data_IF_961631822460
#
_entry.id   IF_961631822460
#
_cell.length_a   1.000
_cell.length_b   1.000
_cell.length_c   1.000
_cell.angle_alpha   90.00
_cell.angle_beta   90.00
_cell.angle_gamma   90.00
#
_symmetry.space_group_name_H-M   'P 1'
#
loop_
_entity.id
_entity.type
_entity.pdbx_description
1 polymer ?
#
# COMPACT_ATOMS: atom_id res chain seq x y z
N UNK A 1 2.73 -5.72 -24.15
CA UNK A 1 3.40 -5.44 -25.31
C UNK A 1 2.54 -3.88 -26.10
N UNK A 2 3.31 -3.47 -26.65
CA UNK A 2 2.64 -2.19 -27.44
C UNK A 2 1.71 -2.73 -28.37
N UNK A 3 1.59 -3.70 -28.54
CA UNK A 3 0.51 -4.30 -29.55
C UNK A 3 -1.06 -4.70 -28.58
N UNK A 4 -0.59 -5.16 -27.15
CA UNK A 4 -1.51 -5.11 -26.49
C UNK A 4 -2.34 -3.62 -25.94
N UNK A 5 -1.95 -2.57 -26.39
CA UNK A 5 -3.00 -1.30 -26.16
C UNK A 5 -4.33 -1.64 -26.34
N UNK A 6 -5.13 -1.36 -25.19
CA UNK A 6 -6.25 -1.52 -25.29
C UNK A 6 -6.77 0.29 -24.85
N UNK A 7 -7.99 0.63 -25.68
CA UNK A 7 -7.91 1.99 -25.39
C UNK A 7 -9.12 1.48 -23.89
N UNK A 8 -9.23 3.23 -23.18
CA UNK A 8 -9.79 3.38 -21.74
C UNK A 8 -11.65 3.26 -21.84
N UNK A 9 -11.75 3.21 -23.41
CA UNK A 9 -13.01 2.89 -24.27
C UNK A 9 -13.35 1.62 -23.78
N UNK A 10 -12.65 1.04 -25.07
CA UNK A 10 -12.55 -0.13 -25.06
C UNK A 10 -12.60 -0.97 -23.37
N UNK A 11 -11.79 -0.76 -22.66
CA UNK A 11 -11.92 -1.20 -21.24
C UNK A 11 -12.91 -1.17 -20.81
N UNK A 12 -13.57 0.03 -20.29
CA UNK A 12 -14.81 0.43 -20.08
C UNK A 12 -16.13 -0.54 -20.38
N UNK A 13 -16.12 -0.70 -21.92
CA UNK A 13 -17.01 -1.64 -22.39
C UNK A 13 -16.96 -2.95 -21.46
N UNK A 14 -15.70 -3.68 -21.72
CA UNK A 14 -15.71 -4.87 -21.44
C UNK A 14 -15.73 -4.74 -19.53
N UNK A 15 -15.62 -3.76 -18.98
CA UNK A 15 -15.64 -3.80 -16.92
C UNK A 15 -17.62 -3.64 -16.96
N UNK A 16 -18.13 -3.55 -17.98
CA UNK A 16 -19.61 -3.00 -17.87
C UNK A 16 -19.94 -4.23 -17.83
N UNK A 17 -19.72 -5.41 -19.01
CA UNK A 17 -20.24 -6.34 -19.23
C UNK A 17 -20.00 -7.04 -17.65
N UNK A 18 -18.68 -7.01 -17.04
CA UNK A 18 -18.54 -7.44 -16.06
C UNK A 18 -19.39 -7.37 -14.87
N UNK A 19 -19.72 -5.70 -14.70
CA UNK A 19 -20.25 -5.10 -13.73
C UNK A 19 -21.90 -5.91 -13.68
N UNK A 20 -22.20 -5.82 -15.40
CA UNK A 20 -24.03 -6.45 -14.90
C UNK A 20 -23.72 -7.71 -14.91
N UNK A 21 -23.23 -8.55 -14.71
CA UNK A 21 -22.45 -10.01 -14.43
C UNK A 21 -22.83 -10.33 -13.10
N UNK A 22 -22.28 -9.00 -12.09
CA UNK A 22 -22.28 -9.35 -10.89
C UNK A 22 -23.70 -8.82 -10.24
N UNK A 23 -24.03 -7.70 -10.60
CA UNK A 23 -25.69 -7.36 -10.60
C UNK A 23 -26.70 -8.36 -10.59
N UNK A 24 -26.52 -8.77 -12.14
CA UNK A 24 -27.67 -10.04 -12.41
C UNK A 24 -27.68 -11.17 -11.76
N UNK A 25 -25.92 -11.28 -11.39
CA UNK A 25 -25.44 -12.79 -11.40
C UNK A 25 -25.20 -13.88 -12.19
N UNK A 26 -25.55 -13.05 -13.42
CA UNK A 26 -25.16 -14.06 -14.75
C UNK A 26 -23.55 -13.87 -15.34
N UNK A 27 -22.71 -14.85 -14.20
CA UNK A 27 -21.45 -14.67 -15.09
C UNK A 27 -21.18 -15.46 -16.15
N UNK A 28 -21.98 -16.69 -16.67
CA UNK A 28 -21.40 -17.02 -18.23
C UNK A 28 -22.15 -16.15 -18.91
N UNK A 29 -23.40 -16.04 -19.05
CA UNK A 29 -23.91 -15.01 -20.01
C UNK A 29 -23.41 -13.93 -20.51
N UNK A 30 -23.06 -12.80 -19.06
CA UNK A 30 -21.99 -11.40 -19.39
C UNK A 30 -21.06 -11.87 -19.48
N UNK A 31 -19.92 -13.01 -19.45
CA UNK A 31 -18.59 -13.61 -19.83
C UNK A 31 -18.69 -13.88 -21.00
N UNK A 32 -19.42 -14.50 -21.78
CA UNK A 32 -20.13 -14.91 -23.19
C UNK A 32 -19.69 -13.39 -24.01
N UNK A 33 -20.76 -12.77 -23.60
CA UNK A 33 -21.38 -11.46 -24.67
C UNK A 33 -20.06 -10.56 -24.63
N UNK A 34 -19.04 -10.58 -23.62
CA UNK A 34 -17.93 -9.54 -23.59
C UNK A 34 -16.72 -10.42 -24.52
N UNK A 35 -16.44 -11.83 -24.34
CA UNK A 35 -15.73 -12.57 -25.27
C UNK A 35 -16.05 -12.14 -26.90
N UNK A 36 -17.45 -12.50 -26.99
CA UNK A 36 -17.89 -12.49 -28.52
C UNK A 36 -17.84 -11.00 -29.00
N UNK A 37 -18.41 -9.41 -27.94
CA UNK A 37 -18.65 -8.40 -28.37
C UNK A 37 -17.14 -7.87 -29.25
N UNK A 38 -16.36 -8.13 -29.07
CA UNK A 38 -14.83 -7.21 -29.08
C UNK A 38 -13.45 -8.20 -29.68
N UNK A 39 -12.80 -8.13 -30.17
CA UNK A 39 -11.54 -8.46 -31.16
C UNK A 39 -10.30 -8.24 -30.57
N UNK A 40 -10.80 -6.92 -29.02
CA UNK A 40 -9.45 -7.70 -28.37
C UNK A 40 -9.56 -8.25 -26.78
N UNK A 41 -10.59 -8.15 -26.21
CA UNK A 41 -10.74 -9.26 -25.17
C UNK A 41 -10.69 -10.29 -25.43
N UNK A 42 -11.36 -10.98 -25.99
CA UNK A 42 -11.06 -12.16 -27.08
C UNK A 42 -9.51 -12.81 -27.04
N UNK A 43 -8.86 -11.75 -28.33
CA UNK A 43 -7.50 -11.81 -28.30
C UNK A 43 -6.80 -11.90 -27.44
N UNK A 44 -6.25 -11.09 -26.81
CA UNK A 44 -5.59 -11.19 -25.47
C UNK A 44 -5.56 -12.22 -24.50
N UNK A 45 -6.83 -12.51 -24.00
CA UNK A 45 -7.16 -13.67 -23.35
C UNK A 45 -6.50 -14.83 -24.09
N UNK A 46 -7.10 -14.62 -25.05
CA UNK A 46 -6.58 -16.27 -25.74
C UNK A 46 -5.11 -16.15 -26.00
N UNK A 47 -3.68 -15.32 -26.68
CA UNK A 47 -2.80 -15.11 -26.32
C UNK A 47 -2.20 -15.59 -25.09
N UNK A 48 -2.86 -14.73 -23.76
CA UNK A 48 -2.06 -15.06 -22.51
C UNK A 48 -2.28 -16.23 -22.06
N UNK A 49 -3.52 -17.10 -22.37
CA UNK A 49 -3.82 -18.40 -22.59
C UNK A 49 -2.92 -19.37 -22.61
N UNK A 50 -2.75 -19.60 -24.20
CA UNK A 50 -1.66 -20.10 -24.95
C UNK A 50 -0.12 -20.12 -24.67
N UNK A 51 0.49 -18.65 -23.71
CA UNK A 51 1.67 -18.47 -23.79
C UNK A 51 1.93 -19.00 -21.96
N UNK A 52 0.82 -18.57 -21.11
CA UNK A 52 1.12 -18.83 -19.72
C UNK A 52 0.51 -19.89 -18.97
N UNK A 53 -1.08 -20.38 -19.48
CA UNK A 53 -1.79 -21.50 -18.97
C UNK A 53 -0.99 -23.13 -18.21
N UNK A 54 0.02 -23.65 -19.46
CA UNK A 54 0.95 -24.32 -18.89
C UNK A 54 1.84 -24.39 -18.10
N UNK A 55 2.43 -22.87 -17.45
CA UNK A 55 2.98 -22.90 -16.89
C UNK A 55 2.23 -23.44 -15.22
N UNK A 56 1.22 -23.08 -14.82
CA UNK A 56 0.36 -23.23 -14.06
C UNK A 56 0.84 -24.42 -13.59
N UNK A 57 1.37 -25.68 -13.96
CA UNK A 57 1.56 -26.75 -13.78
C UNK A 57 3.10 -27.53 -13.34
N UNK A 58 3.68 -26.55 -13.77
CA UNK A 58 5.59 -26.54 -13.81
C UNK A 58 5.98 -26.18 -12.95
N UNK A 59 6.23 -26.69 -11.73
CA UNK A 59 6.40 -26.46 -9.77
C UNK A 59 8.00 -26.48 -10.03
N UNK A 60 8.30 -26.47 -11.40
CA UNK A 60 10.22 -26.08 -11.37
C UNK A 60 10.85 -24.55 -11.98
N UNK A 61 9.68 -23.99 -12.24
CA UNK A 61 9.97 -22.55 -12.70
C UNK A 61 9.51 -21.46 -11.60
N UNK A 62 10.67 -20.91 -10.83
CA UNK A 62 10.59 -19.59 -9.73
C UNK A 62 9.40 -18.80 -10.59
N UNK A 63 8.47 -18.92 -10.12
CA UNK A 63 6.81 -17.89 -10.39
C UNK A 63 6.91 -17.01 -10.25
N UNK A 64 7.88 -15.75 -10.22
CA UNK A 64 8.22 -14.43 -9.42
C UNK A 64 7.40 -13.39 -10.24
N UNK A 65 7.54 -13.29 -11.65
CA UNK A 65 7.01 -12.40 -12.18
C UNK A 65 5.27 -12.44 -12.96
N UNK A 66 4.98 -13.44 -13.15
CA UNK A 66 3.99 -13.40 -13.94
C UNK A 66 3.09 -14.39 -12.86
N UNK A 67 3.17 -15.06 -11.72
CA UNK A 67 2.19 -15.64 -10.79
C UNK A 67 0.32 -15.10 -10.42
N UNK A 68 0.54 -13.72 -10.48
CA UNK A 68 -1.16 -13.29 -10.78
C UNK A 68 -1.85 -13.84 -11.46
N UNK A 69 -0.82 -13.57 -12.97
CA UNK A 69 -1.65 -13.88 -14.08
C UNK A 69 -1.83 -15.25 -14.41
N UNK A 70 -1.06 -16.25 -14.35
CA UNK A 70 -1.26 -17.30 -14.24
C UNK A 70 -2.10 -17.74 -13.66
N UNK A 71 -2.45 -17.57 -12.45
CA UNK A 71 -3.96 -17.97 -11.61
C UNK A 71 -5.11 -17.13 -12.15
N UNK A 72 -4.88 -16.13 -12.25
CA UNK A 72 -6.21 -15.61 -12.82
C UNK A 72 -6.70 -16.09 -14.19
N UNK A 73 -5.80 -16.78 -14.72
CA UNK A 73 -6.35 -17.31 -16.00
C UNK A 73 -6.28 -18.69 -15.80
N UNK A 74 -6.20 -19.45 -15.18
CA UNK A 74 -6.68 -20.64 -14.29
C UNK A 74 -8.05 -20.49 -14.09
N UNK A 75 -8.45 -19.69 -12.82
CA UNK A 75 -9.51 -19.36 -12.46
C UNK A 75 -10.51 -18.84 -13.46
N UNK A 76 -10.15 -18.17 -14.16
CA UNK A 76 -11.88 -18.12 -15.10
C UNK A 76 -11.79 -19.31 -16.07
N UNK A 77 -11.16 -20.06 -16.56
CA UNK A 77 -10.90 -21.45 -17.14
C UNK A 77 -12.13 -22.38 -16.10
N UNK A 78 -11.45 -22.25 -15.04
CA UNK A 78 -12.46 -23.57 -13.80
C UNK A 78 -13.70 -23.04 -13.87
N UNK A 79 -13.58 -21.48 -13.79
CA UNK A 79 -14.98 -21.37 -13.14
C UNK A 79 -16.16 -21.07 -14.34
N UNK A 80 -15.77 -21.17 -15.63
CA UNK A 80 -16.12 -21.14 -16.47
C UNK A 80 -17.15 -22.84 -16.94
N UNK A 81 -16.08 -24.07 -16.97
CA UNK A 81 -15.68 -25.18 -16.75
C UNK A 81 -16.79 -25.72 -15.87
N UNK A 82 -16.58 -24.90 -14.60
CA UNK A 82 -17.49 -25.50 -13.52
C UNK A 82 -18.72 -24.55 -12.86
N UNK A 83 -19.27 -23.89 -14.08
CA UNK A 83 -20.16 -22.54 -14.30
C UNK A 83 -21.48 -23.84 -13.72
N UNK A 84 -22.50 -23.75 -13.05
CA UNK A 84 -23.62 -24.33 -12.87
C UNK A 84 -24.83 -24.79 -14.23
N UNK A 85 -24.48 -23.68 -15.11
CA UNK A 85 -25.38 -24.06 -16.48
C UNK A 85 -24.81 -23.97 -17.50
N UNK A 86 -23.74 -24.61 -17.32
CA UNK A 86 -23.16 -25.03 -18.85
C UNK A 86 -23.14 -26.44 -19.18
N UNK A 87 -24.03 -26.92 -18.42
CA UNK A 87 -24.68 -28.20 -18.86
C UNK A 87 -25.55 -27.58 -19.86
N UNK A 88 -26.48 -26.46 -19.94
CA UNK A 88 -27.06 -26.40 -21.15
C UNK A 88 -26.61 -25.86 -22.52
N UNK A 89 -25.15 -25.64 -22.73
CA UNK A 89 -24.83 -25.18 -23.37
C UNK A 89 -23.83 -26.15 -24.25
N UNK A 90 -23.73 -27.43 -23.86
CA UNK A 90 -22.94 -28.90 -24.05
C UNK A 90 -23.00 -28.55 -25.80
N UNK A 91 -22.40 -28.91 -25.97
CA UNK A 91 -21.96 -29.42 -27.81
C UNK A 91 -21.16 -31.12 -28.41
N UNK A 92 -21.81 -31.26 -29.01
CA UNK A 92 -21.24 -32.35 -29.70
C UNK A 92 -21.07 -32.42 -31.37
N UNK A 93 -20.56 -33.27 -32.18
CA UNK A 93 -20.72 -32.88 -33.85
C UNK A 93 -19.21 -32.18 -33.81
N UNK A 94 -19.82 -31.88 -35.22
CA UNK A 94 -18.12 -31.18 -36.13
C UNK A 94 -18.57 -30.15 -36.06
N UNK A 95 -17.25 -29.12 -36.13
CA UNK A 95 -16.79 -27.20 -35.74
C UNK A 95 -16.18 -26.97 -36.70
N UNK A 96 -16.13 -25.60 -37.21
CA UNK A 96 -14.78 -25.60 -38.12
C UNK A 96 -14.19 -23.83 -37.74
N UNK A 97 -12.83 -24.10 -38.19
CA UNK A 97 -12.86 -22.79 -37.56
C UNK A 97 -11.30 -22.33 -39.05
N UNK A 98 -11.78 -21.35 -39.71
CA UNK A 98 -11.21 -20.81 -41.16
C UNK A 98 -9.76 -19.75 -40.31
N UNK A 99 -9.21 -20.17 -40.66
CA UNK A 99 -7.69 -18.94 -40.15
C UNK A 99 -6.76 -18.61 -41.51
N UNK A 100 -5.85 -17.67 -41.11
CA UNK A 100 -4.60 -17.47 -42.06
C UNK A 100 -3.43 -17.66 -41.15
N UNK A 101 -3.16 -18.25 -41.92
CA UNK A 101 -1.81 -18.76 -40.63
C UNK A 101 -0.26 -18.80 -41.54
N UNK A 102 1.04 -18.91 -41.28
CA UNK A 102 2.33 -18.97 -41.87
C UNK A 102 2.51 -20.96 -41.94
N UNK A 103 3.63 -21.04 -43.10
CA UNK A 103 4.31 -22.38 -42.89
C UNK A 103 4.83 -22.65 -41.50
N UNK A 104 4.83 -21.77 -40.80
CA UNK A 104 5.72 -22.16 -39.19
C UNK A 104 4.44 -22.38 -38.31
N UNK A 105 3.44 -22.14 -38.47
CA UNK A 105 2.18 -22.25 -37.62
C UNK A 105 1.35 -23.81 -38.03
N UNK A 106 1.93 -23.54 -39.49
CA UNK A 106 1.34 -25.04 -39.76
C UNK A 106 2.30 -26.75 -39.73
N UNK A 107 3.24 -26.00 -39.46
CA UNK A 107 4.35 -27.26 -38.57
C UNK A 107 3.55 -28.30 -37.45
N UNK A 108 3.41 -27.91 -36.84
CA UNK A 108 2.61 -28.90 -35.73
C UNK A 108 1.53 -29.40 -36.20
N UNK A 109 1.08 -29.19 -37.13
CA UNK A 109 0.16 -30.41 -38.26
C UNK A 109 0.35 -30.91 -38.83
N UNK A 110 0.42 -32.44 -38.28
CA UNK A 110 1.24 -33.55 -38.84
C UNK A 110 0.14 -34.23 -38.66
N UNK A 111 -0.34 -35.61 -39.53
CA UNK A 111 -0.83 -36.69 -40.12
C UNK A 111 -0.69 -37.75 -38.50
N UNK A 112 -1.41 -37.79 -37.62
CA UNK A 112 -1.55 -38.46 -35.95
C UNK A 112 -0.62 -37.98 -35.10
N UNK A 113 -0.42 -36.29 -35.34
CA UNK A 113 0.01 -35.76 -34.18
C UNK A 113 -1.14 -35.11 -33.38
N UNK A 114 -0.53 -35.07 -32.19
CA UNK A 114 -1.60 -34.54 -30.98
C UNK A 114 -1.73 -33.18 -30.77
N UNK A 115 -2.56 -32.42 -30.52
CA UNK A 115 -2.37 -30.79 -30.79
C UNK A 115 -3.20 -30.60 -29.00
N UNK A 116 -2.44 -29.90 -28.27
CA UNK A 116 -3.18 -29.65 -26.88
C UNK A 116 -3.93 -28.17 -27.16
N UNK A 117 -5.21 -28.05 -27.25
CA UNK A 117 -5.61 -26.62 -27.13
C UNK A 117 -5.31 -26.31 -25.71
N UNK A 118 -4.65 -24.81 -25.90
CA UNK A 118 -4.42 -24.18 -24.25
C UNK A 118 -5.31 -23.05 -24.25
N UNK A 119 -6.34 -22.84 -25.46
CA UNK A 119 -7.09 -21.24 -24.89
C UNK A 119 -8.01 -21.66 -25.38
N UNK A 120 -9.55 -20.54 -25.31
CA UNK A 120 -10.83 -20.73 -25.82
C UNK A 120 -10.88 -20.82 -27.42
N UNK A 121 -11.01 -21.98 -28.10
CA UNK A 121 -10.69 -21.86 -29.49
C UNK A 121 -12.33 -21.65 -30.07
N UNK A 122 -12.31 -20.52 -30.87
CA UNK A 122 -13.44 -20.51 -31.02
C UNK A 122 -13.68 -20.91 -32.59
N UNK A 123 -14.50 -21.68 -32.76
CA UNK A 123 -15.02 -22.03 -34.15
C UNK A 123 -16.61 -22.21 -34.36
N UNK A 124 -16.85 -22.55 -35.45
CA UNK A 124 -18.62 -22.40 -35.87
C UNK A 124 -18.91 -23.81 -36.54
N UNK A 125 -20.59 -24.04 -35.94
CA UNK A 125 -21.45 -24.85 -36.90
C UNK A 125 -21.67 -24.66 -38.16
N UNK A 126 -21.18 -23.67 -38.59
CA UNK A 126 -21.20 -22.81 -40.26
C UNK A 126 -19.89 -23.25 -40.82
N UNK A 127 -19.84 -24.15 -42.10
CA UNK A 127 -18.78 -24.54 -42.77
C UNK A 127 -18.51 -22.70 -43.57
N UNK A 128 -19.16 -22.02 -44.25
CA UNK A 128 -18.97 -20.83 -44.87
C UNK A 128 -18.44 -20.00 -44.00
N UNK A 129 -19.24 -19.87 -43.05
CA UNK A 129 -18.52 -18.91 -42.19
C UNK A 129 -17.49 -18.84 -41.44
N UNK A 130 -16.71 -20.33 -41.44
CA UNK A 130 -15.53 -20.98 -41.14
C UNK A 130 -14.35 -20.31 -42.58
N UNK A 131 -15.41 -20.84 -43.47
CA UNK A 131 -14.49 -20.57 -44.99
C UNK A 131 -14.27 -18.85 -45.24
N UNK A 132 -14.83 -17.75 -44.62
CA UNK A 132 -14.72 -16.55 -44.44
C UNK A 132 -13.52 -16.43 -44.18
N UNK A 133 -13.62 -16.59 -42.55
CA UNK A 133 -12.45 -16.66 -41.67
C UNK A 133 -11.14 -16.79 -42.28
N UNK A 134 -11.20 -18.15 -43.02
CA UNK A 134 -9.92 -18.23 -43.70
C UNK A 134 -9.64 -17.70 -44.94
N UNK A 135 -10.13 -16.70 -45.07
CA UNK A 135 -9.59 -15.62 -45.96
C UNK A 135 -10.66 -15.39 -47.41
N UNK A 136 -11.49 -15.67 -47.74
CA UNK A 136 -12.18 -15.70 -48.83
C UNK A 136 -12.78 -14.51 -48.69
N UNK A 137 -12.25 -13.43 -48.35
CA UNK A 137 -12.91 -11.75 -48.12
C UNK A 137 -12.27 -10.51 -48.70
N UNK A 138 -12.81 -9.47 -48.59
CA UNK A 138 -11.92 -7.76 -49.54
C UNK A 138 -10.56 -7.43 -49.32
N UNK A 139 -9.67 -7.44 -49.84
CA UNK A 139 -8.72 -6.88 -49.92
C UNK A 139 -8.14 -5.86 -48.33
N UNK A 140 -8.76 -4.99 -48.32
CA UNK A 140 -8.64 -4.21 -47.26
C UNK A 140 -8.20 -4.53 -45.86
N UNK A 141 -8.35 -5.66 -45.60
CA UNK A 141 -8.02 -6.21 -44.47
C UNK A 141 -7.19 -7.08 -44.12
N UNK A 142 -6.03 -7.16 -44.80
CA UNK A 142 -5.16 -8.12 -44.29
C UNK A 142 -4.22 -7.69 -42.82
N UNK A 143 -4.21 -9.15 -42.28
CA UNK A 143 -3.74 -9.36 -41.14
C UNK A 143 -2.36 -9.50 -41.05
N UNK A 144 -1.13 -8.45 -41.20
CA UNK A 144 0.25 -9.18 -41.45
C UNK A 144 0.39 -9.33 -40.02
N UNK A 145 1.52 -10.56 -40.36
CA UNK A 145 2.69 -11.32 -38.98
C UNK A 145 2.93 -9.92 -38.12
N UNK A 146 4.01 -9.76 -36.95
CA UNK A 146 4.39 -8.67 -36.79
C UNK A 146 5.94 -8.43 -37.32
N UNK A 147 6.22 -9.19 -38.06
CA UNK A 147 7.38 -8.78 -39.12
C UNK A 147 6.92 -8.39 -40.51
N UNK A 148 5.74 -7.56 -40.75
CA UNK A 148 5.12 -7.67 -41.64
C UNK A 148 4.94 -8.70 -43.15
N UNK A 149 5.20 -9.51 -42.45
CA UNK A 149 5.15 -10.96 -43.61
C UNK A 149 3.58 -11.28 -43.62
N UNK A 150 2.91 -11.78 -45.05
CA UNK A 150 1.77 -12.02 -46.05
C UNK A 150 1.97 -13.57 -44.92
N UNK A 151 0.55 -13.69 -44.35
CA UNK A 151 0.16 -14.90 -44.16
C UNK A 151 -0.32 -15.37 -45.60
N UNK A 152 0.29 -16.60 -45.50
CA UNK A 152 0.64 -17.59 -47.01
C UNK A 152 -0.62 -18.07 -47.18
N UNK A 153 -1.34 -18.96 -46.14
CA UNK A 153 -2.06 -19.64 -46.22
C UNK A 153 -3.37 -19.98 -45.89
N UNK A 154 -4.33 -20.14 -46.45
CA UNK A 154 -6.26 -20.20 -45.72
C UNK A 154 -5.68 -22.02 -45.11
N UNK A 155 -6.46 -21.69 -44.16
CA UNK A 155 -6.59 -23.06 -43.57
C UNK A 155 -7.97 -23.01 -42.97
N UNK A 156 -8.47 -24.08 -42.94
CA UNK A 156 -9.72 -24.79 -42.29
C UNK A 156 -9.34 -26.10 -41.34
N UNK A 157 -9.62 -25.94 -39.88
CA UNK A 157 -9.76 -26.93 -39.32
C UNK A 157 -11.29 -27.27 -39.06
N UNK A 158 -11.24 -28.40 -39.31
CA UNK A 158 -12.44 -29.32 -38.70
C UNK A 158 -12.43 -30.40 -37.77
N UNK A 159 -13.30 -29.77 -36.86
CA UNK A 159 -12.96 -30.14 -35.29
C UNK A 159 -14.42 -31.08 -35.46
N UNK A 160 -13.80 -32.71 -34.54
CA UNK A 160 -15.02 -33.93 -34.39
C UNK A 160 -15.08 -33.54 -32.91
N UNK A 161 -16.13 -32.73 -31.92
CA UNK A 161 -16.11 -33.05 -30.97
C UNK A 161 -16.98 -34.28 -30.11
N UNK A 162 -16.47 -35.12 -29.26
CA UNK A 162 -17.24 -36.24 -28.70
C UNK A 162 -17.80 -36.53 -27.35
N UNK A 163 -16.65 -35.75 -26.60
CA UNK A 163 -17.46 -35.40 -24.97
C UNK A 163 -18.23 -34.05 -24.92
N UNK A 164 -19.22 -34.47 -24.21
CA UNK A 164 -20.08 -33.37 -23.44
C UNK A 164 -19.20 -32.23 -22.81
N UNK A 165 -18.28 -32.45 -22.22
CA UNK A 165 -17.60 -30.83 -21.33
C UNK A 165 -16.67 -30.26 -22.27
N UNK A 166 -16.22 -30.15 -23.20
CA UNK A 166 -15.52 -30.12 -24.42
C UNK A 166 -15.48 -28.96 -25.20
N UNK A 167 -16.77 -29.10 -25.68
CA UNK A 167 -17.00 -27.60 -26.62
C UNK A 167 -18.58 -27.17 -26.07
N UNK A 168 -18.72 -26.04 -26.15
CA UNK A 168 -20.13 -25.25 -26.18
C UNK A 168 -20.19 -24.37 -27.04
N UNK A 169 -21.78 -24.62 -27.15
CA UNK A 169 -22.63 -24.07 -28.28
C UNK A 169 -23.36 -22.69 -27.71
N UNK A 170 -22.12 -21.14 -27.96
CA UNK A 170 -22.94 -19.94 -27.45
C UNK A 170 -23.56 -19.36 -28.28
N UNK A 171 -23.88 -20.26 -29.39
CA UNK A 171 -24.97 -19.39 -30.56
C UNK A 171 -25.49 -18.26 -29.85
N UNK A 172 -26.49 -18.50 -28.62
CA UNK A 172 -27.24 -17.89 -27.93
C UNK A 172 -27.06 -16.80 -27.01
N UNK A 173 -25.62 -17.34 -26.67
CA UNK A 173 -25.39 -16.08 -25.96
C UNK A 173 -24.94 -14.96 -26.56
N UNK A 174 -23.88 -15.48 -27.78
CA UNK A 174 -22.71 -14.65 -28.83
C UNK A 174 -23.71 -13.41 -28.56
N UNK A 175 -23.00 -12.01 -28.82
CA UNK A 175 -23.30 -10.96 -29.42
C UNK A 175 -23.04 -10.79 -30.85
N UNK A 176 -22.82 -12.05 -31.18
CA UNK A 176 -22.59 -12.53 -33.13
C UNK A 176 -23.16 -13.32 -33.55
N UNK A 177 -25.26 -13.93 -33.20
CA UNK A 177 -25.36 -15.13 -33.34
C UNK A 177 -25.26 -15.90 -34.77
N UNK A 178 -24.99 -14.67 -35.53
CA UNK A 178 -24.75 -15.00 -36.94
C UNK A 178 -23.26 -16.09 -37.31
N UNK A 179 -22.42 -16.01 -36.43
CA UNK A 179 -21.27 -16.48 -36.34
C UNK A 179 -21.41 -18.19 -36.21
N UNK A 180 -22.59 -18.64 -35.25
CA UNK A 180 -23.19 -20.03 -35.03
C UNK A 180 -21.72 -20.66 -33.99
N UNK A 181 -21.47 -19.84 -33.44
CA UNK A 181 -20.44 -19.75 -32.74
C UNK A 181 -20.41 -21.42 -31.64
N UNK A 182 -19.09 -21.89 -31.85
CA UNK A 182 -19.09 -22.98 -30.74
C UNK A 182 -17.55 -22.61 -30.10
N UNK A 183 -17.64 -22.48 -28.78
CA UNK A 183 -16.52 -22.55 -27.96
C UNK A 183 -16.12 -23.91 -27.46
N UNK A 184 -14.39 -24.33 -28.24
CA UNK A 184 -13.98 -25.54 -27.34
C UNK A 184 -12.88 -25.08 -26.48
N UNK A 185 -13.15 -25.77 -25.35
CA UNK A 185 -12.74 -25.28 -23.51
C UNK A 185 -11.22 -25.67 -24.30
N UNK A 186 -10.44 -24.60 -23.26
CA UNK A 186 -8.45 -25.54 -22.76
C UNK A 186 -8.49 -26.59 -22.37
N UNK A 187 -7.38 -27.36 -22.69
CA UNK A 187 -6.72 -28.59 -22.02
C UNK A 187 -7.99 -29.56 -22.92
N UNK A 188 -8.56 -29.64 -24.05
CA UNK A 188 -9.23 -30.40 -25.14
C UNK A 188 -7.63 -30.98 -25.74
N UNK A 189 -7.42 -32.20 -26.21
CA UNK A 189 -6.82 -32.99 -27.10
C UNK A 189 -7.43 -33.08 -28.31
N UNK A 190 -6.76 -32.60 -29.27
CA UNK A 190 -6.94 -33.55 -30.53
C UNK A 190 -6.04 -34.26 -31.62
N UNK A 191 -6.44 -35.47 -32.32
CA UNK A 191 -5.69 -36.25 -32.75
C UNK A 191 -5.79 -35.49 -34.63
N UNK A 192 -4.71 -35.21 -35.24
CA UNK A 192 -4.69 -34.86 -36.88
C UNK A 192 -4.89 -36.09 -37.69
N UNK A 193 -6.18 -36.18 -38.24
CA UNK A 193 -6.61 -37.53 -38.97
C UNK A 193 -6.48 -37.33 -40.13
N UNK A 194 -6.41 -36.34 -40.89
CA UNK A 194 -6.46 -35.48 -42.14
C UNK A 194 -5.93 -34.69 -42.87
N UNK A 195 -4.89 -34.06 -44.08
CA UNK A 195 -4.30 -33.11 -43.91
C UNK A 195 -4.54 -32.90 -45.64
N UNK A 196 -5.70 -32.35 -46.19
CA UNK A 196 -5.31 -31.94 -47.41
C UNK A 196 -5.11 -30.69 -48.31
N UNK A 197 -4.30 -30.40 -49.06
CA UNK A 197 -3.31 -29.36 -49.48
C UNK A 197 -3.86 -28.97 -51.00
N UNK A 198 -4.59 -28.36 -51.40
CA UNK A 198 -5.17 -27.33 -52.57
C UNK A 198 -4.83 -26.38 -52.86
N UNK A 199 -4.12 -26.35 -54.64
CA UNK A 199 -3.46 -24.73 -54.72
C UNK A 199 -4.97 -23.91 -55.20
N UNK A 200 -4.86 -23.22 -54.22
CA UNK A 200 -5.89 -21.46 -54.71
C UNK A 200 -5.32 -20.75 -56.25
N UNK A 201 -6.04 -20.67 -56.74
CA UNK A 201 -5.82 -18.89 -57.91
C UNK A 201 -6.35 -17.97 -56.62
N UNK A 202 -5.68 -17.69 -55.67
CA UNK A 202 -6.13 -16.66 -54.77
C UNK A 202 -4.88 -15.71 -54.53
N UNK A 203 -4.90 -14.66 -54.80
CA UNK A 203 -3.66 -13.22 -54.89
C UNK A 203 -3.23 -13.61 -52.95
N UNK A 204 -4.37 -13.78 -52.47
CA UNK A 204 -4.18 -13.56 -50.92
C UNK A 204 -3.77 -15.06 -49.91
N UNK A 205 -3.78 -15.67 -50.40
CA UNK A 205 -3.50 -17.26 -50.17
C UNK A 205 -3.30 -18.33 -51.43
N UNK A 206 -1.54 -18.75 -51.09
CA UNK A 206 -1.71 -20.05 -52.54
C UNK A 206 -1.85 -20.86 -52.41
N UNK A 207 -2.34 -21.25 -51.20
CA UNK A 207 -2.64 -22.71 -50.71
C UNK A 207 -3.71 -22.73 -49.53
N UNK A 208 -4.86 -23.41 -49.85
CA UNK A 208 -5.69 -23.96 -49.28
C UNK A 208 -5.07 -25.17 -48.22
N UNK A 209 -5.36 -25.25 -46.58
CA UNK A 209 -5.16 -26.38 -46.09
C UNK A 209 -6.68 -27.01 -45.31
N UNK A 210 -6.93 -27.86 -45.66
CA UNK A 210 -7.66 -28.30 -44.88
C UNK A 210 -7.42 -29.33 -43.50
N UNK A 211 -7.50 -29.37 -42.52
CA UNK A 211 -7.09 -30.10 -41.56
C UNK A 211 -8.08 -30.69 -40.73
N UNK A 212 -8.53 -32.35 -40.53
CA UNK A 212 -9.71 -32.83 -40.08
C UNK A 212 -8.66 -33.28 -38.59
N UNK A 213 -9.30 -32.67 -37.61
CA UNK A 213 -8.78 -32.94 -36.03
C UNK A 213 -10.36 -34.12 -35.56
N UNK A 214 -9.74 -35.05 -34.70
CA UNK A 214 -10.49 -35.57 -34.02
C UNK A 214 -9.90 -35.81 -32.27
N UNK A 215 -11.22 -35.16 -31.86
CA UNK A 215 -11.01 -35.28 -30.17
C UNK A 215 -10.70 -36.69 -29.40
N UNK A 216 -9.45 -36.29 -28.64
CA UNK A 216 -9.07 -37.81 -28.30
C UNK A 216 -10.02 -38.42 -27.27
N UNK A 217 -10.64 -39.41 -27.17
CA UNK A 217 -11.39 -39.70 -26.04
C UNK A 217 -10.52 -40.33 -24.90
N UNK A 218 -11.21 -40.01 -24.03
CA UNK A 218 -10.68 -40.39 -22.50
C UNK A 218 -11.37 -42.03 -22.21
N UNK A 219 -10.51 -42.96 -23.01
CA UNK A 219 -10.73 -44.50 -22.58
C UNK A 219 -11.27 -44.80 -21.19
N UNK A 220 -10.58 -43.88 -20.05
CA UNK A 220 -11.04 -44.11 -18.58
C UNK A 220 -11.94 -43.15 -17.98
N UNK A 221 -13.01 -42.37 -18.78
CA UNK A 221 -13.56 -40.85 -18.01
C UNK A 221 -14.78 -41.74 -17.18
N UNK A 222 -14.35 -42.99 -16.86
CA UNK A 222 -15.60 -43.71 -16.01
C UNK A 222 -14.45 -44.63 -14.97
N UNK A 223 -12.96 -44.95 -15.17
CA UNK A 223 -12.30 -45.54 -14.48
C UNK A 223 -11.24 -45.39 -14.03
N UNK A 224 -11.37 -44.62 -12.78
CA UNK A 224 -9.65 -44.54 -12.13
C UNK A 224 -8.82 -45.20 -12.31
N UNK A 225 -7.50 -45.01 -13.09
CA UNK A 225 -6.31 -45.25 -13.15
C UNK A 225 -5.59 -46.62 -12.38
N UNK A 226 -6.13 -47.29 -12.88
CA UNK A 226 -5.47 -48.97 -12.10
C UNK A 226 -4.24 -48.81 -12.42
N UNK A 227 -3.23 -48.39 -11.60
CA UNK A 227 -1.90 -48.30 -11.66
C UNK A 227 -1.28 -50.17 -11.21
N UNK A 228 -0.79 -50.48 -12.16
CA UNK A 228 0.09 -52.06 -12.01
C UNK A 228 0.94 -52.29 -10.64
N UNK A 229 0.70 -53.14 -9.90
CA UNK A 229 1.30 -53.28 -8.69
C UNK A 229 2.67 -52.82 -8.53
N UNK A 230 3.69 -53.35 -9.62
CA UNK A 230 5.00 -52.33 -9.44
C UNK A 230 5.11 -50.73 -9.62
N UNK A 231 3.89 -50.59 -10.05
CA UNK A 231 3.95 -48.72 -9.70
C UNK A 231 3.17 -48.46 -8.64
N UNK A 232 2.44 -49.41 -8.21
CA UNK A 232 1.62 -49.36 -6.76
C UNK A 232 3.23 -49.61 -5.41
N UNK A 233 3.79 -50.48 -5.54
CA UNK A 233 5.40 -50.41 -5.08
C UNK A 233 6.09 -49.24 -5.15
N UNK A 234 6.44 -49.07 -6.25
CA UNK A 234 6.99 -47.47 -6.47
C UNK A 234 6.61 -46.74 -5.56
N UNK A 235 5.32 -46.18 -5.55
CA UNK A 235 4.69 -45.26 -5.36
C UNK A 235 4.16 -45.37 -3.79
N UNK A 236 3.79 -46.61 -3.09
CA UNK A 236 4.51 -46.71 -1.91
C UNK A 236 5.51 -46.56 -1.26
N UNK A 237 6.92 -46.75 -2.31
CA UNK A 237 8.21 -46.79 -1.22
C UNK A 237 8.40 -45.23 -1.74
N UNK A 238 7.75 -44.30 -2.64
CA UNK A 238 8.15 -43.14 -2.94
C UNK A 238 7.31 -42.45 -1.91
N UNK A 239 6.38 -42.42 -1.73
CA UNK A 239 4.77 -41.76 -0.68
C UNK A 239 5.87 -42.57 0.74
N UNK A 240 6.76 -43.58 1.07
CA UNK A 240 6.85 -43.60 2.38
C UNK A 240 8.21 -42.83 2.85
N UNK A 241 8.97 -42.17 1.46
CA UNK A 241 9.87 -41.19 1.60
C UNK A 241 9.45 -40.17 1.51
N UNK A 242 8.60 -39.48 0.95
CA UNK A 242 7.85 -38.35 1.23
C UNK A 242 7.23 -38.35 2.19
N UNK A 243 6.36 -39.11 3.09
CA UNK A 243 5.72 -39.19 4.30
C UNK A 243 7.09 -38.92 5.41
N UNK A 244 8.24 -39.51 5.49
CA UNK A 244 9.73 -38.96 5.77
C UNK A 244 10.27 -37.45 5.70
N UNK A 245 9.93 -36.99 4.78
CA UNK A 245 10.41 -35.37 4.02
C UNK A 245 9.58 -34.76 4.41
N UNK A 246 8.20 -35.24 4.44
CA UNK A 246 7.45 -34.51 4.65
C UNK A 246 7.41 -33.95 6.67
N UNK A 247 7.30 -35.38 7.17
CA UNK A 247 7.83 -35.35 8.58
C UNK A 247 9.13 -34.45 8.78
N UNK A 248 10.04 -34.85 8.64
CA UNK A 248 11.13 -33.88 8.44
C UNK A 248 10.90 -32.12 8.48
N UNK A 249 10.43 -31.89 7.38
CA UNK A 249 9.82 -30.91 6.89
C UNK A 249 9.16 -29.62 7.77
N UNK A 250 8.02 -30.73 8.42
CA UNK A 250 6.94 -30.43 9.18
C UNK A 250 7.69 -30.15 10.65
N UNK A 251 8.61 -30.92 11.10
CA UNK A 251 9.53 -30.98 12.05
C UNK A 251 10.33 -29.54 11.87
N UNK A 252 10.67 -29.44 11.10
CA UNK A 252 11.96 -28.49 10.70
C UNK A 252 11.29 -26.73 10.59
N UNK A 253 9.85 -27.01 9.70
CA UNK A 253 8.87 -25.64 9.85
C UNK A 253 8.67 -25.45 11.30
N UNK A 254 8.17 -26.48 12.29
CA UNK A 254 7.31 -26.32 13.33
C UNK A 254 8.75 -25.63 14.09
N UNK A 255 10.03 -26.11 14.20
CA UNK A 255 11.00 -25.69 14.92
C UNK A 255 11.49 -24.22 14.18
N UNK A 256 11.67 -23.69 12.95
CA UNK A 256 11.67 -22.37 12.19
C UNK A 256 10.88 -21.67 13.23
N UNK A 257 9.06 -21.94 12.95
CA UNK A 257 8.27 -21.51 13.40
C UNK A 257 8.33 -20.60 14.97
N UNK A 258 9.06 -21.65 15.92
CA UNK A 258 8.87 -21.39 17.29
C UNK A 258 9.53 -20.50 17.14
N UNK A 259 10.95 -20.34 16.42
CA UNK A 259 12.06 -19.81 16.33
C UNK A 259 11.49 -18.20 16.08
N UNK A 260 10.93 -18.22 15.41
CA UNK A 260 10.21 -16.88 14.80
C UNK A 260 9.35 -16.31 16.06
N UNK A 261 8.29 -17.22 16.58
CA UNK A 261 7.67 -16.83 17.40
C UNK A 261 8.35 -16.03 19.04
N UNK A 262 9.70 -17.22 19.25
CA UNK A 262 10.44 -16.54 20.21
C UNK A 262 11.20 -15.29 19.48
N UNK A 263 11.31 -14.89 18.53
CA UNK A 263 11.97 -13.84 17.90
C UNK A 263 10.99 -12.40 17.92
N UNK A 264 9.66 -12.96 18.20
CA UNK A 264 8.78 -11.72 18.10
C UNK A 264 8.30 -11.39 19.51
N UNK A 265 8.19 -12.84 20.19
CA UNK A 265 8.24 -12.24 21.88
C UNK A 265 9.09 -11.34 21.97
N UNK A 266 10.39 -11.99 21.57
CA UNK A 266 11.80 -10.92 22.27
C UNK A 266 11.51 -9.44 21.67
N UNK A 267 10.87 -9.21 20.22
CA UNK A 267 10.97 -8.40 19.67
C UNK A 267 9.99 -7.22 20.64
N UNK A 268 8.72 -8.02 21.03
CA UNK A 268 7.22 -7.96 21.98
C UNK A 268 8.14 -7.48 23.48
N UNK A 269 9.24 -7.96 23.53
CA UNK A 269 9.61 -7.82 25.27
C UNK A 269 10.36 -6.58 25.06
N UNK A 270 11.13 -6.51 24.18
CA UNK A 270 12.08 -5.35 24.10
C UNK A 270 11.27 -3.99 23.66
N UNK A 271 10.16 -4.23 22.88
CA UNK A 271 9.19 -2.96 22.68
C UNK A 271 8.37 -2.73 23.62
N UNK A 272 7.94 -3.56 24.89
CA UNK A 272 7.44 -3.39 25.70
C UNK A 272 8.29 -2.70 26.77
N UNK A 273 9.48 -3.37 27.31
CA UNK A 273 10.27 -2.67 27.60
C UNK A 273 10.96 -1.46 27.48
N UNK A 274 10.63 -1.19 25.81
CA UNK A 274 11.53 0.46 25.64
C UNK A 274 9.87 1.33 25.68
N UNK A 275 8.75 0.46 25.43
CA UNK A 275 7.45 1.59 26.85
C UNK A 275 7.25 1.83 28.04
N UNK A 276 8.24 0.64 28.33
CA UNK A 276 8.13 0.89 29.78
C UNK A 276 9.16 1.73 30.23
N UNK A 277 10.72 2.05 29.88
CA UNK A 277 10.92 3.07 30.18
C UNK A 277 10.45 3.97 29.00
N UNK A 278 9.83 4.90 29.90
CA UNK A 278 9.40 6.51 29.81
C UNK A 278 10.40 6.68 30.75
N UNK A 279 11.17 6.90 29.77
CA UNK A 279 12.21 8.44 30.22
C UNK A 279 11.23 9.47 30.70
N UNK A 280 11.54 9.56 31.94
CA UNK A 280 10.49 10.94 32.86
C UNK A 280 10.07 12.23 31.85
N UNK A 281 9.43 12.43 31.30
CA UNK A 281 9.27 13.25 30.32
C UNK A 281 9.72 14.36 30.40
N UNK A 282 9.82 14.99 32.12
CA UNK A 282 10.26 16.06 31.98
C UNK A 282 12.11 16.08 33.03
N UNK A 283 12.64 14.73 32.27
CA UNK A 283 13.79 15.08 33.06
C UNK A 283 14.73 15.77 31.70
N UNK A 284 15.75 16.99 32.15
CA UNK A 284 16.10 17.56 31.29
C UNK A 284 17.71 16.46 30.93
N UNK A 285 17.96 16.85 29.13
CA UNK A 285 19.37 15.84 28.82
C UNK A 285 20.11 16.06 29.43
N UNK A 286 21.35 15.06 29.94
CA UNK A 286 22.32 14.79 30.78
C UNK A 286 23.52 16.79 30.78
N UNK A 287 23.30 16.96 29.31
CA UNK A 287 24.11 17.93 29.01
C UNK A 287 23.63 19.68 29.16
N UNK A 288 22.65 19.51 30.10
CA UNK A 288 21.97 20.58 30.97
C UNK A 288 21.71 20.92 32.02
N UNK A 289 22.82 20.51 32.87
CA UNK A 289 23.09 20.00 34.28
C UNK A 289 22.50 20.85 35.38
N UNK A 290 22.47 22.51 34.36
CA UNK A 290 22.08 23.83 35.29
C UNK A 290 20.44 23.56 35.46
N UNK A 291 19.39 22.78 35.10
CA UNK A 291 17.77 22.56 34.68
C UNK A 291 18.00 21.57 36.43
N UNK A 292 17.25 22.09 37.19
CA UNK A 292 16.81 21.27 38.35
C UNK A 292 14.84 20.29 37.90
N UNK A 293 15.03 19.47 38.08
CA UNK A 293 14.40 18.67 37.34
C UNK A 293 12.90 18.51 38.65
N UNK A 294 11.72 18.34 38.16
CA UNK A 294 10.67 18.51 38.97
C UNK A 294 10.76 17.97 40.22
N UNK A 295 11.22 16.62 40.80
CA UNK A 295 12.05 15.72 41.69
C UNK A 295 12.37 17.49 42.82
N UNK A 296 12.95 17.72 42.23
CA UNK A 296 13.76 19.13 43.18
C UNK A 296 13.17 19.84 44.21
N UNK A 297 11.79 20.54 43.74
CA UNK A 297 11.10 21.03 43.99
C UNK A 297 9.61 20.17 44.58
N UNK A 298 9.92 18.49 44.80
CA UNK A 298 8.25 17.88 45.11
C UNK A 298 7.35 18.57 43.91
N UNK A 299 7.33 18.16 43.00
CA UNK A 299 6.38 18.83 41.96
C UNK A 299 4.92 17.72 42.35
N UNK A 300 4.18 18.96 41.89
CA UNK A 300 2.60 17.32 41.97
C UNK A 300 2.90 16.87 40.58
N UNK A 301 2.24 15.60 40.59
CA UNK A 301 1.88 15.01 38.98
C UNK A 301 1.08 16.00 38.11
N UNK A 302 1.39 15.90 36.68
CA UNK A 302 0.39 16.39 36.38
C UNK A 302 -0.66 16.12 36.18
N UNK A 303 -1.74 16.39 35.60
CA UNK A 303 -3.05 15.48 35.48
C UNK A 303 -3.44 15.03 34.18
N UNK A 304 -2.91 15.69 33.07
CA UNK A 304 -3.13 15.46 31.86
C UNK A 304 -1.52 16.22 31.03
N UNK A 305 -1.27 15.18 30.08
CA UNK A 305 0.07 16.04 28.86
C UNK A 305 -0.35 16.10 27.81
N UNK A 306 -0.21 16.98 26.74
CA UNK A 306 -0.13 17.29 25.25
C UNK A 306 1.13 17.53 24.97
N UNK A 307 1.74 16.91 23.82
CA UNK A 307 3.17 16.15 23.44
C UNK A 307 3.00 17.85 22.49
N UNK A 308 4.28 18.58 22.78
CA UNK A 308 4.39 20.16 22.38
C UNK A 308 5.52 19.32 21.10
N UNK A 309 5.31 20.24 19.88
CA UNK A 309 6.09 19.76 18.50
C UNK A 309 7.45 20.37 18.80
N UNK A 310 8.58 19.96 18.70
CA UNK A 310 9.99 20.57 18.80
C UNK A 310 10.63 20.19 17.44
N UNK A 311 11.32 20.98 17.20
CA UNK A 311 12.15 22.59 17.84
C UNK A 311 10.93 23.35 17.70
N UNK A 312 10.76 24.05 18.68
CA UNK A 312 9.79 25.45 18.96
C UNK A 312 10.69 26.53 18.14
N UNK A 313 9.88 27.51 17.43
CA UNK A 313 10.39 28.80 17.19
C UNK A 313 9.83 29.89 17.83
N UNK A 314 9.30 29.83 18.84
CA UNK A 314 8.89 31.17 19.61
C UNK A 314 9.32 30.72 21.55
N UNK A 315 9.83 31.55 22.03
CA UNK A 315 10.06 31.43 23.69
C UNK A 315 9.04 32.81 24.31
N UNK A 316 8.27 32.27 24.61
CA UNK A 316 7.42 33.56 25.55
C UNK A 316 7.54 33.51 26.98
N UNK A 317 8.29 35.00 27.44
CA UNK A 317 9.40 35.33 28.70
C UNK A 317 8.15 35.79 29.59
N UNK A 318 7.71 35.55 31.15
CA UNK A 318 6.79 36.13 31.92
C UNK A 318 7.63 36.65 33.00
N UNK A 319 7.03 37.75 34.02
CA UNK A 319 7.53 38.45 35.23
C UNK A 319 6.77 37.37 36.16
N UNK A 320 7.15 37.01 37.25
CA UNK A 320 6.37 36.35 38.48
C UNK A 320 5.89 37.42 39.31
N UNK A 321 4.85 37.95 39.60
CA UNK A 321 4.55 38.95 40.31
C UNK A 321 4.41 38.44 41.58
N UNK A 322 4.51 39.10 42.77
CA UNK A 322 4.31 39.00 43.67
C UNK A 322 5.73 39.29 44.95
N UNK A 323 6.80 38.68 44.26
CA UNK A 323 8.37 38.83 45.41
C UNK A 323 8.80 39.91 45.06
N UNK A 324 9.66 40.50 46.69
CA UNK A 324 9.80 41.77 46.41
C UNK A 324 11.32 41.29 47.29
N UNK A 325 11.72 40.16 47.65
CA UNK A 325 13.11 40.39 48.43
C UNK A 325 14.00 38.71 47.50
N UNK A 326 15.35 38.75 47.93
CA UNK A 326 15.92 37.95 47.84
C UNK A 326 15.56 36.34 48.05
N UNK A 327 15.85 35.11 46.96
CA UNK A 327 15.11 34.09 47.06
C UNK A 327 16.00 32.85 47.34
N UNK A 328 15.82 32.33 48.65
CA UNK A 328 16.89 31.32 48.54
C UNK A 328 16.28 30.22 47.67
N UNK A 329 17.32 28.90 47.38
CA UNK A 329 16.46 27.58 46.81
C UNK A 329 15.44 27.31 47.49
N UNK A 330 14.92 27.28 49.03
CA UNK A 330 13.95 27.19 49.58
C UNK A 330 12.76 27.59 49.29
N UNK A 331 13.09 28.84 49.31
CA UNK A 331 11.77 29.80 48.92
C UNK A 331 11.07 29.77 47.48
N UNK A 332 12.24 29.72 46.71
CA UNK A 332 12.01 28.95 45.17
C UNK A 332 11.29 27.80 44.99
N UNK A 333 11.70 26.31 45.53
CA UNK A 333 10.66 25.65 45.58
C UNK A 333 9.32 25.86 46.18
N UNK A 334 9.08 26.21 47.13
CA UNK A 334 7.88 26.47 47.87
C UNK A 334 7.20 27.07 47.22
N UNK A 335 7.87 28.46 46.09
CA UNK A 335 6.65 29.48 45.46
C UNK A 335 6.73 29.13 44.48
N UNK A 336 7.46 28.06 43.64
CA UNK A 336 6.83 27.14 42.67
C UNK A 336 5.63 25.99 42.77
N UNK A 337 5.83 25.58 43.70
CA UNK A 337 4.66 24.45 44.46
C UNK A 337 3.59 25.60 44.78
N UNK A 338 3.41 26.14 45.20
CA UNK A 338 2.28 27.18 45.40
C UNK A 338 1.58 27.83 44.39
N UNK A 339 2.33 27.89 43.18
CA UNK A 339 2.08 28.47 41.73
C UNK A 339 1.57 27.47 41.03
N UNK A 340 2.06 26.66 41.45
CA UNK A 340 1.73 24.90 40.57
C UNK A 340 0.15 24.30 40.85
N UNK A 341 0.04 24.35 42.36
CA UNK A 341 -1.00 24.65 43.12
C UNK A 341 -2.57 25.52 42.71
N UNK A 342 -2.22 26.96 42.73
CA UNK A 342 -2.24 28.17 42.27
C UNK A 342 -3.23 27.52 40.89
N UNK A 343 -2.14 27.07 39.81
CA UNK A 343 -2.63 26.97 38.51
C UNK A 343 -3.74 25.72 38.45
N UNK A 344 -3.30 24.46 39.11
CA UNK A 344 -4.50 23.19 38.97
C UNK A 344 -5.54 23.70 39.62
N UNK A 345 -5.43 24.00 40.92
CA UNK A 345 -6.67 24.34 41.64
C UNK A 345 -7.81 25.79 41.44
N UNK A 346 -7.23 26.53 40.84
CA UNK A 346 -7.95 27.71 40.55
C UNK A 346 -8.35 28.13 39.37
N UNK A 347 -7.13 27.80 38.46
CA UNK A 347 -7.07 28.01 36.37
C UNK A 347 -7.25 26.21 36.30
N UNK A 348 -7.43 25.54 37.21
CA UNK A 348 -7.74 24.02 36.17
C UNK A 348 -6.89 24.17 34.88
N UNK A 349 -5.34 24.12 35.25
CA UNK A 349 -4.90 23.80 34.31
C UNK A 349 -4.47 22.66 34.83
N UNK A 350 -3.65 21.78 33.48
CA UNK A 350 -3.33 20.29 34.01
C UNK A 350 -1.90 20.07 35.04
N UNK A 351 -1.61 21.40 34.85
CA UNK A 351 0.10 21.46 35.70
C UNK A 351 0.59 23.06 35.87
N UNK A 352 1.61 23.62 36.19
CA UNK A 352 1.63 24.65 36.29
C UNK A 352 1.86 25.47 34.84
N UNK A 353 1.42 26.19 35.07
CA UNK A 353 1.28 27.08 33.22
C UNK A 353 3.11 26.95 32.38
N UNK A 354 4.14 27.62 32.95
CA UNK A 354 5.32 27.36 32.61
C UNK A 354 5.78 26.21 32.37
N UNK A 355 6.66 26.26 31.10
CA UNK A 355 7.68 25.18 31.26
C UNK A 355 8.89 25.37 31.60
N UNK A 356 9.59 26.49 32.04
CA UNK A 356 10.60 26.40 33.16
C UNK A 356 10.38 27.43 33.70
N UNK A 357 11.04 27.90 34.93
CA UNK A 357 10.71 28.53 35.90
C UNK A 357 12.06 29.29 36.14
N UNK A 358 12.72 30.53 36.22
CA UNK A 358 14.06 31.03 36.46
C UNK A 358 13.79 31.79 38.09
N UNK A 359 14.40 30.82 38.60
CA UNK A 359 14.21 32.09 40.58
C UNK A 359 15.21 31.44 41.47
N UNK A 360 15.45 32.25 41.82
CA UNK A 360 16.69 32.17 42.66
C UNK A 360 17.55 33.62 42.99
N UNK A 361 18.45 33.77 43.99
CA UNK A 361 19.86 34.58 43.87
C UNK A 361 19.18 35.63 45.02
N UNK A 362 20.29 36.30 45.30
CA UNK A 362 20.41 37.60 46.09
C UNK A 362 21.25 38.34 45.32
N UNK A 363 21.06 39.64 45.28
CA UNK A 363 21.45 40.51 44.21
C UNK A 363 23.13 41.08 45.47
N UNK A 364 23.13 40.75 46.06
CA UNK A 364 23.90 41.41 47.21
C UNK A 364 25.09 39.92 47.19
N UNK A 365 24.72 39.04 47.25
CA UNK A 365 25.70 37.85 47.50
C UNK A 365 26.37 37.43 46.22
N UNK A 366 27.26 37.83 45.38
CA UNK A 366 28.17 37.03 44.36
C UNK A 366 28.35 35.82 44.47
N UNK A 367 27.79 34.82 45.17
CA UNK A 367 28.06 33.00 45.40
C UNK A 367 26.53 32.94 44.96
N UNK A 368 25.58 33.58 44.98
CA UNK A 368 24.00 32.99 44.68
C UNK A 368 23.99 33.16 43.76
N UNK A 369 23.18 31.97 42.79
CA UNK A 369 22.94 32.06 41.39
C UNK A 369 21.47 32.06 41.05
N UNK A 370 20.91 32.41 39.80
CA UNK A 370 19.43 32.03 38.96
C UNK A 370 19.57 30.49 39.61
N UNK A 371 18.74 29.76 39.61
CA UNK A 371 18.24 28.38 39.13
C UNK A 371 17.11 28.45 38.23
N UNK A 372 17.22 27.06 37.15
CA UNK A 372 16.25 26.69 36.13
C UNK A 372 15.68 25.62 36.75
N UNK A 373 13.98 25.78 37.11
CA UNK A 373 12.89 24.72 37.51
C UNK A 373 12.14 23.91 36.20
N UNK A 374 12.51 22.70 36.26
CA UNK A 374 11.64 22.30 35.04
C UNK A 374 10.10 22.44 35.68
N UNK A 375 9.22 23.05 35.03
CA UNK A 375 7.66 23.12 35.53
C UNK A 375 7.25 22.07 33.97
N UNK A 376 6.64 22.29 33.11
CA UNK A 376 6.20 21.59 31.75
C UNK A 376 7.26 20.71 30.90
N UNK A 377 8.37 21.71 30.92
CA UNK A 377 9.52 20.79 30.49
C UNK A 377 9.45 20.92 29.04
N UNK A 378 10.70 20.27 28.41
CA UNK A 378 10.74 20.68 26.84
C UNK A 378 9.42 20.02 25.45
N UNK A 379 8.75 18.72 25.88
CA UNK A 379 8.02 18.46 25.16
C UNK A 379 6.51 18.54 25.66
N UNK A 380 6.11 19.57 26.26
CA UNK A 380 4.67 19.91 26.98
C UNK A 380 4.08 20.95 26.75
N UNK A 381 2.73 20.91 26.14
CA UNK A 381 1.98 22.21 26.07
C UNK A 381 2.02 23.03 27.19
N UNK A 382 2.18 24.23 26.77
CA UNK A 382 2.11 24.93 28.28
C UNK A 382 0.81 25.65 28.33
N UNK A 383 0.31 26.77 29.34
CA UNK A 383 -0.81 27.25 29.66
C UNK A 383 -0.29 28.65 30.14
N UNK A 384 0.50 29.02 29.23
CA UNK A 384 1.28 30.56 29.89
C UNK A 384 1.01 31.32 28.75
N UNK A 385 0.51 31.38 27.43
CA UNK A 385 -0.07 32.31 26.54
C UNK A 385 -0.75 31.55 25.65
N UNK A 386 -2.30 31.59 25.34
CA UNK A 386 -3.26 30.96 24.88
C UNK A 386 -3.32 30.85 23.22
N UNK A 387 -2.23 31.98 22.63
CA UNK A 387 -2.32 31.46 21.28
C UNK A 387 -0.62 30.81 21.24
N UNK A 388 0.04 30.51 21.95
CA UNK A 388 1.45 30.48 21.89
C UNK A 388 2.13 29.04 22.30
N UNK A 389 0.46 28.59 22.99
CA UNK A 389 1.54 27.43 24.17
C UNK A 389 1.45 26.18 23.48
N UNK A 390 0.79 25.73 21.60
CA UNK A 390 1.40 24.62 21.29
C UNK A 390 2.22 24.40 20.41
N UNK A 391 3.12 25.69 20.46
CA UNK A 391 4.10 25.98 19.68
C UNK A 391 5.61 27.11 20.04
N UNK A 392 5.63 27.00 21.26
CA UNK A 392 6.41 27.92 22.35
C UNK A 392 6.74 27.33 23.38
N UNK A 393 7.84 27.56 23.85
CA UNK A 393 8.03 27.55 25.40
C UNK A 393 7.84 28.78 26.71
N UNK A 394 6.94 28.45 27.63
CA UNK A 394 7.10 29.79 28.55
C UNK A 394 8.10 29.90 29.64
N UNK A 395 8.84 30.67 29.88
CA UNK A 395 9.57 30.63 30.41
C UNK A 395 9.15 32.10 31.34
N UNK A 396 8.93 31.87 32.80
CA UNK A 396 8.94 32.72 33.55
C UNK A 396 10.15 33.15 34.63
N UNK A 397 9.98 34.26 35.03
CA UNK A 397 11.53 34.86 35.69
C UNK A 397 10.97 35.58 36.89
N UNK A 398 11.28 34.85 37.80
CA UNK A 398 11.67 35.97 39.29
C UNK A 398 12.49 37.14 39.34
N UNK A 399 12.06 38.37 39.98
CA UNK A 399 12.00 39.41 40.17
C UNK A 399 13.66 39.98 39.37
N UNK A 400 14.19 40.51 39.59
CA UNK A 400 15.64 41.03 38.66
C UNK A 400 15.66 40.12 37.41
N UNK A 401 14.64 39.71 36.66
CA UNK A 401 14.44 39.82 35.36
C UNK A 401 15.62 40.22 34.01
N UNK A 402 16.16 41.67 34.44
CA UNK A 402 17.33 42.20 33.51
C UNK A 402 18.84 42.08 34.38
N UNK A 403 18.57 41.19 35.54
CA UNK A 403 20.13 41.42 36.48
C UNK A 403 20.40 40.50 35.00
N UNK A 404 22.03 40.63 35.50
CA UNK A 404 23.50 39.49 35.06
C UNK A 404 22.80 37.98 35.37
N UNK A 405 22.66 38.15 36.57
CA UNK A 405 22.22 36.12 36.87
C UNK A 405 20.99 35.78 36.49
N UNK A 406 20.36 37.01 35.94
CA UNK A 406 18.82 35.94 35.39
C UNK A 406 19.18 36.08 34.22
N UNK A 407 19.90 36.65 33.46
CA UNK A 407 20.37 36.66 31.41
C UNK A 407 21.08 35.45 31.42
N UNK A 408 22.20 35.27 32.35
CA UNK A 408 23.18 34.10 32.14
C UNK A 408 22.04 32.80 32.20
N UNK A 409 21.63 32.59 33.81
CA UNK A 409 20.50 31.76 33.34
C UNK A 409 19.70 31.23 32.24
N UNK A 410 18.50 32.50 31.75
CA UNK A 410 18.08 32.20 30.27
C UNK A 410 18.68 31.76 29.65
N UNK A 411 19.93 32.43 29.32
CA UNK A 411 20.98 31.67 28.24
C UNK A 411 21.32 30.63 28.22
N UNK A 412 21.65 29.97 29.48
CA UNK A 412 22.00 28.93 29.78
C UNK A 412 21.05 28.01 29.08
N UNK A 413 19.83 27.87 29.11
CA UNK A 413 18.49 27.55 29.25
C UNK A 413 18.26 27.89 27.48
N UNK A 414 18.53 28.56 27.01
CA UNK A 414 18.49 28.97 25.11
C UNK A 414 19.63 27.83 24.95
N UNK A 415 20.94 28.13 25.43
CA UNK A 415 21.47 27.57 25.31
C UNK A 415 21.73 25.68 25.32
N UNK A 416 20.82 24.93 25.82
CA UNK A 416 20.94 24.06 26.37
C UNK A 416 19.55 23.79 25.39
N UNK A 417 18.55 24.33 25.10
CA UNK A 417 17.44 23.65 24.14
C UNK A 417 17.24 24.05 22.75
N UNK A 418 18.69 24.70 22.04
CA UNK A 418 19.06 24.96 20.74
C UNK A 418 19.98 23.76 20.38
N UNK A 419 20.83 23.44 21.03
CA UNK A 419 21.86 22.47 21.02
C UNK A 419 21.08 21.12 20.99
N UNK A 420 20.01 20.65 21.73
CA UNK A 420 19.19 19.63 22.20
C UNK A 420 18.32 20.07 20.69
N UNK A 421 18.17 20.89 19.82
CA UNK A 421 16.81 20.48 19.00
C UNK A 421 15.56 20.89 19.80
N UNK A 422 15.71 21.48 20.85
CA UNK A 422 13.91 21.55 21.50
C UNK A 422 13.58 23.39 21.24
N UNK A 423 14.40 24.01 20.66
CA UNK A 423 14.36 25.08 20.39
C UNK A 423 15.13 25.45 18.88
N UNK A 424 14.23 25.71 17.91
CA UNK A 424 15.25 26.86 16.55
C UNK A 424 16.43 27.67 16.97
N UNK A 425 17.44 27.17 15.85
CA UNK A 425 18.63 28.47 15.83
C UNK A 425 18.10 29.65 15.78
N UNK A 426 17.11 30.46 15.27
CA UNK A 426 16.42 31.38 14.80
C UNK A 426 14.71 31.88 15.32
N UNK A 427 15.04 31.22 16.45
CA UNK A 427 13.89 31.33 17.63
C UNK A 427 13.58 32.90 17.99
N UNK A 428 12.47 33.14 18.02
CA UNK A 428 11.80 34.90 18.72
C UNK A 428 11.27 34.94 19.72
N UNK A 429 11.70 35.68 20.73
CA UNK A 429 11.72 36.49 22.19
C UNK A 429 10.16 36.85 21.50
N UNK A 430 9.10 36.01 22.59
CA UNK A 430 7.95 37.12 22.82
C UNK A 430 7.86 37.63 24.56
N UNK A 431 7.40 38.87 24.50
CA UNK A 431 7.01 39.06 26.20
C UNK A 431 5.47 38.90 26.21
N UNK A 432 5.39 37.98 27.41
CA UNK A 432 3.51 38.29 27.89
C UNK A 432 3.48 39.93 27.83
N UNK A 433 2.26 39.92 27.91
CA UNK A 433 1.52 41.52 27.82
C UNK A 433 1.62 42.53 29.35
N UNK A 434 1.89 41.54 30.34
CA UNK A 434 1.39 42.23 31.54
C UNK A 434 3.07 42.48 31.86
N UNK A 435 4.57 42.29 31.03
CA UNK A 435 5.62 42.32 31.28
C UNK A 435 6.00 43.76 30.83
N UNK A 436 6.05 44.57 31.71
CA UNK A 436 6.00 46.20 31.67
C UNK A 436 7.57 46.35 30.88
N UNK A 437 8.54 46.08 30.91
CA UNK A 437 9.41 46.13 30.59
C UNK A 437 10.69 44.82 29.99
N UNK A 438 9.94 44.34 28.93
CA UNK A 438 10.23 43.28 28.01
C UNK A 438 11.41 43.78 27.18
N UNK A 439 10.96 45.07 26.58
CA UNK A 439 12.07 45.85 25.70
C UNK A 439 13.64 45.88 26.55
N UNK A 440 13.32 46.35 27.93
CA UNK A 440 14.82 46.16 28.75
C UNK A 440 15.41 44.81 28.45
N UNK A 441 14.81 44.04 28.92
CA UNK A 441 14.90 42.29 28.78
C UNK A 441 16.02 42.27 27.44
N UNK A 442 14.93 42.53 26.61
CA UNK A 442 14.92 41.85 25.22
C UNK A 442 16.58 42.66 24.61
N UNK A 443 17.00 44.42 24.70
CA UNK A 443 17.94 45.16 24.59
C UNK A 443 19.38 44.40 25.14
N UNK A 444 19.02 44.25 27.01
CA UNK A 444 20.57 43.18 27.46
C UNK A 444 20.65 41.87 26.87
N UNK A 445 19.65 41.13 26.70
CA UNK A 445 19.63 40.20 26.37
C UNK A 445 21.06 39.84 24.55
N UNK A 446 20.11 40.23 23.54
CA UNK A 446 20.49 40.34 22.31
C UNK A 446 21.53 41.64 22.50
N UNK A 447 22.32 42.21 23.04
CA UNK A 447 23.08 43.68 22.88
C UNK A 447 23.52 43.78 21.86
N UNK A 448 22.68 44.41 20.41
CA UNK A 448 22.81 44.77 19.41
C UNK A 448 22.02 44.63 18.06
N UNK A 449 20.46 43.98 18.08
CA UNK A 449 19.84 43.84 17.74
C UNK A 449 18.56 44.65 17.66
N UNK A 450 17.77 45.06 16.65
CA UNK A 450 17.35 46.33 16.62
C UNK A 450 15.77 45.72 16.71
N UNK A 451 15.55 44.27 16.35
CA UNK A 451 14.32 43.72 16.38
C UNK A 451 13.09 44.26 17.92
N UNK A 452 12.05 45.05 17.48
CA UNK A 452 11.40 44.87 18.37
C UNK A 452 10.29 43.82 19.35
N UNK A 453 10.36 43.14 20.12
CA UNK A 453 9.81 42.53 21.04
C UNK A 453 8.35 42.45 21.04
N UNK A 454 7.83 41.13 20.28
CA UNK A 454 6.46 41.13 20.26
C UNK A 454 5.49 41.03 21.36
N UNK A 455 4.12 40.81 21.67
CA UNK A 455 3.85 40.59 22.46
C UNK A 455 3.30 39.39 22.57
N UNK A 456 2.32 38.91 23.49
CA UNK A 456 1.34 37.90 23.18
C UNK A 456 0.26 37.98 24.73
N UNK A 457 -0.85 37.94 24.24
CA UNK A 457 -2.14 38.35 25.43
C UNK A 457 -2.71 37.15 25.79
N UNK A 458 -2.99 36.99 26.86
CA UNK A 458 -3.90 36.12 28.05
C UNK A 458 -5.20 35.84 27.88
N UNK A 459 -5.85 36.73 26.98
CA UNK A 459 -7.38 36.81 26.69
C UNK A 459 -7.68 37.52 25.73
N UNK A 460 -8.11 36.92 24.76
CA UNK A 460 -9.24 38.04 23.45
C UNK A 460 -10.13 39.06 24.36
N UNK A 461 -10.18 39.96 24.57
CA UNK A 461 -11.09 41.35 25.10
C UNK A 461 -12.43 40.71 24.18
N UNK A 462 -13.36 40.42 25.06
CA UNK A 462 -14.72 40.12 24.10
C UNK A 462 -15.36 40.90 23.03
N UNK A 463 -14.30 42.09 21.96
CA UNK A 463 -15.25 43.14 21.47
C UNK A 463 -14.11 43.35 20.16
N UNK A 464 -13.21 42.69 20.01
CA UNK A 464 -12.43 42.40 18.53
C UNK A 464 -12.48 41.48 17.62
N UNK A 465 -12.92 41.57 16.23
CA UNK A 465 -12.44 41.28 15.38
C UNK A 465 -11.24 41.63 14.54
N UNK A 466 -10.03 40.88 15.56
CA UNK A 466 -8.47 41.49 15.15
C UNK A 466 -7.81 40.14 15.22
N UNK A 467 -7.50 39.43 14.32
CA UNK A 467 -6.91 38.84 13.64
C UNK A 467 -5.80 39.62 13.40
N UNK A 468 -5.12 38.78 14.03
CA UNK A 468 -3.16 39.93 13.19
C UNK A 468 -2.78 41.50 13.69
N UNK A 469 -2.82 41.56 15.14
CA UNK A 469 -2.32 42.87 15.26
C UNK A 469 -1.14 42.30 16.46
N UNK A 470 0.12 42.14 16.16
CA UNK A 470 1.43 42.23 16.48
C UNK A 470 1.12 43.68 17.01
N UNK A 471 1.17 44.22 18.01
CA UNK A 471 1.76 45.56 18.54
C UNK A 471 3.03 45.17 18.37
N UNK A 472 3.48 45.90 17.53
CA UNK A 472 4.90 46.67 17.89
C UNK A 472 4.98 47.76 18.74
N UNK A 473 5.70 47.69 20.05
CA UNK A 473 6.12 48.36 21.32
C UNK A 473 6.86 49.71 20.38
N UNK A 474 5.85 50.66 20.31
CA UNK A 474 6.88 52.09 20.34
C UNK A 474 7.29 52.43 21.22
#
# INVERSE_FOLDING_TARGET
NPEDRITEDQIKVIEDYFRKAIDEKDYLTYFIKAYTLTDYFYRILNKHLAIYILQYFDHTKDFCSNYRLVNCLVHIVTLLKYHPDIGKYQYKGVCYRGMRITENDLNPYKLNQHILNQSFLSSSTDYEVAKMFAGEGAQSEMRHTVDQRPLQFSCLCQYTIVQNSTAIDVQELSMRPAEKEILILPFTVFKVVNIKRNYIDNPQARISVEIELEECEDPDGDSAFTSSDNDIRKTEEYEKQIKKRKRLYALVGSLLSIIVLALVLALIIVFVIKKNYDEDPYLSPKDCSSILNRNVWNATKSTAREDLPVPVSYIVVHELTGYNRSMTQQDCTQYINELQRWNMDKNGYADIAHNFIICGGDENDNSSQQQIYTGRGWKSVGAHCVTYNTRSLGVAIARDYTSTKSLNAFKSLMECGTKNKFIEQNYTLVGHYYFPNIYAFYLNYFKNDTQTPYICQQRPSDNDTIAKTLKKVE
#
